data_IF_765889514676
#
_entry.id   IF_765889514676
#
_cell.length_a   1.000
_cell.length_b   1.000
_cell.length_c   1.000
_cell.angle_alpha   90.00
_cell.angle_beta   90.00
_cell.angle_gamma   90.00
#
_symmetry.space_group_name_H-M   'P 1'
#
loop_
_entity.id
_entity.type
_entity.pdbx_description
1 polymer ?
#
# COMPACT_ATOMS: atom_id res chain seq x y z
N UNK A 1 -6.21 -17.79 -7.13
CA UNK A 1 -5.59 -18.31 -6.11
C UNK A 1 -5.70 -17.13 -4.52
N UNK A 2 -6.73 -18.19 -4.04
CA UNK A 2 -6.98 -16.72 -2.70
C UNK A 2 -5.21 -16.26 -2.38
N UNK A 3 -4.85 -14.56 -1.88
CA UNK A 3 -3.85 -14.37 -1.03
C UNK A 3 -4.10 -14.00 0.11
N UNK A 4 -5.50 -13.34 0.39
CA UNK A 4 -5.94 -12.98 1.78
C UNK A 4 -7.43 -13.37 2.02
N UNK A 5 -8.06 -13.61 3.15
CA UNK A 5 -9.37 -14.02 3.50
C UNK A 5 -9.79 -13.63 4.67
N UNK A 6 -10.94 -12.61 4.61
CA UNK A 6 -11.68 -12.10 5.64
C UNK A 6 -12.71 -13.39 6.31
N UNK A 7 -13.11 -13.83 7.34
CA UNK A 7 -14.37 -14.50 6.93
C UNK A 7 -15.00 -14.37 8.56
N UNK A 8 -16.54 -13.28 8.07
CA UNK A 8 -17.33 -12.66 9.21
C UNK A 8 -16.71 -11.58 10.46
N UNK A 9 -15.47 -11.09 9.75
CA UNK A 9 -14.82 -9.64 10.09
C UNK A 9 -15.16 -8.54 10.58
N UNK A 10 -15.23 -8.03 11.84
CA UNK A 10 -15.10 -6.73 12.48
C UNK A 10 -13.93 -6.51 12.53
N UNK A 11 -14.08 -5.17 12.82
CA UNK A 11 -12.55 -4.19 12.82
C UNK A 11 -13.07 -2.86 13.09
N UNK A 12 -12.62 -2.38 14.49
CA UNK A 12 -12.62 -1.16 15.17
C UNK A 12 -11.62 -0.65 16.04
N UNK A 13 -12.04 0.25 17.13
CA UNK A 13 -10.82 0.56 18.10
C UNK A 13 -11.73 0.35 19.44
N UNK A 14 -10.45 0.05 20.00
CA UNK A 14 -11.33 -0.56 21.44
C UNK A 14 -12.49 -1.61 21.26
N UNK A 15 -13.69 -1.54 22.07
CA UNK A 15 -14.57 -2.10 21.74
C UNK A 15 -15.57 -1.86 20.89
N UNK A 16 -14.70 -0.93 19.99
CA UNK A 16 -16.35 0.00 19.44
C UNK A 16 -15.98 -0.31 17.61
N UNK A 17 -16.70 -1.42 16.93
CA UNK A 17 -17.02 -1.43 15.50
C UNK A 17 -16.98 -0.45 15.06
N UNK A 18 -16.15 -0.52 13.28
CA UNK A 18 -16.44 0.30 12.75
C UNK A 18 -17.20 -0.03 11.54
N UNK A 19 -16.30 -1.28 11.30
CA UNK A 19 -16.73 -2.38 9.83
C UNK A 19 -17.17 -3.69 10.95
N UNK A 20 -18.36 -4.48 10.56
CA UNK A 20 -19.16 -5.79 10.82
C UNK A 20 -19.23 -6.52 9.85
N UNK A 21 -19.34 -7.94 10.11
CA UNK A 21 -19.22 -9.06 9.11
C UNK A 21 -18.88 -9.24 8.03
N UNK A 22 -17.56 -8.35 7.91
CA UNK A 22 -16.63 -8.16 6.44
C UNK A 22 -16.05 -9.54 6.02
N UNK A 23 -17.10 -10.04 4.84
CA UNK A 23 -16.23 -11.20 4.33
C UNK A 23 -15.57 -10.79 3.06
N UNK A 24 -14.90 -11.36 2.68
CA UNK A 24 -14.21 -10.58 1.21
C UNK A 24 -12.48 -11.31 0.84
N UNK A 25 -11.88 -11.42 -0.09
CA UNK A 25 -11.33 -12.27 -0.82
C UNK A 25 -10.27 -11.57 -1.56
N UNK A 26 -8.78 -11.23 -1.80
CA UNK A 26 -7.96 -10.81 -2.28
C UNK A 26 -7.56 -11.95 -3.03
N UNK A 27 -7.06 -12.17 -4.31
CA UNK A 27 -6.47 -13.21 -5.38
C UNK A 27 -4.87 -12.35 -5.51
N UNK A 28 -4.44 -13.56 -5.73
CA UNK A 28 -2.71 -12.87 -5.78
C UNK A 28 -2.71 -12.25 -7.36
N UNK A 29 -1.91 -11.38 -7.61
CA UNK A 29 -1.60 -10.24 -8.82
C UNK A 29 -3.04 -9.79 -8.87
N UNK A 30 -3.79 -9.41 -7.97
CA UNK A 30 -4.88 -8.79 -8.32
C UNK A 30 -4.77 -6.89 -7.89
N UNK A 31 -5.58 -6.14 -8.46
CA UNK A 31 -5.61 -5.08 -8.45
C UNK A 31 -6.78 -4.80 -7.81
N UNK A 32 -7.48 -4.21 -6.23
CA UNK A 32 -8.50 -4.17 -5.69
C UNK A 32 -7.92 -2.85 -5.07
N UNK A 33 -9.49 -1.87 -5.84
CA UNK A 33 -9.41 -0.54 -5.57
C UNK A 33 -10.76 -0.49 -3.84
N UNK A 34 -10.15 0.68 -2.82
CA UNK A 34 -11.06 0.84 -1.51
C UNK A 34 -11.37 1.91 -2.29
N UNK A 35 -13.17 1.74 -2.26
CA UNK A 35 -14.05 3.10 -2.66
C UNK A 35 -14.89 2.94 -1.51
N UNK A 36 -15.60 4.00 -1.36
CA UNK A 36 -16.48 4.69 -0.11
C UNK A 36 -16.44 6.08 -0.05
N UNK A 37 -17.38 6.55 1.16
CA UNK A 37 -17.46 7.87 1.45
C UNK A 37 -16.16 8.31 2.52
N UNK A 38 -15.95 9.40 2.97
CA UNK A 38 -14.93 9.44 3.73
C UNK A 38 -16.07 9.26 5.37
N UNK A 39 -14.90 8.71 5.98
CA UNK A 39 -15.25 8.09 7.29
C UNK A 39 -15.91 6.75 7.21
N UNK A 40 -15.95 5.86 6.14
CA UNK A 40 -16.91 5.12 6.03
C UNK A 40 -16.37 3.54 6.42
N UNK A 41 -15.28 3.79 6.60
CA UNK A 41 -13.72 2.38 8.04
C UNK A 41 -12.94 2.39 6.59
N UNK A 42 -12.61 2.82 5.12
CA UNK A 42 -11.63 2.32 4.51
C UNK A 42 -9.86 2.18 5.18
N UNK A 43 -9.92 2.71 5.76
CA UNK A 43 -7.99 3.03 6.20
C UNK A 43 -8.63 1.84 7.72
N UNK A 44 -9.75 1.82 8.20
CA UNK A 44 -9.55 0.60 8.74
C UNK A 44 -9.85 -0.63 8.86
N UNK A 45 -10.27 -0.93 7.41
CA UNK A 45 -10.41 -2.24 6.60
C UNK A 45 -8.90 -2.73 6.26
N UNK A 46 -8.51 -1.53 5.30
CA UNK A 46 -7.16 -1.84 5.48
C UNK A 46 -5.89 -1.78 6.71
N UNK A 47 -5.61 -1.35 7.94
CA UNK A 47 -5.57 -1.47 8.84
C UNK A 47 -5.32 -2.72 9.53
N UNK A 48 -6.71 -3.43 9.97
CA UNK A 48 -6.84 -4.87 9.78
C UNK A 48 -6.43 -5.65 8.89
N UNK A 49 -5.99 -5.70 7.72
CA UNK A 49 -5.74 -6.49 6.99
C UNK A 49 -4.21 -6.46 6.65
N UNK A 50 -3.19 -5.25 6.89
CA UNK A 50 -2.54 -5.29 7.43
C UNK A 50 -1.86 -6.02 8.77
N UNK A 51 -2.72 -6.10 9.62
CA UNK A 51 -2.40 -6.95 10.97
C UNK A 51 -2.24 -5.45 11.86
N UNK A 52 -2.37 -4.35 11.73
CA UNK A 52 -1.72 -2.83 12.67
C UNK A 52 -3.31 -2.40 13.55
N UNK A 53 -4.07 -3.09 13.17
CA UNK A 53 -5.21 -3.07 14.57
C UNK A 53 -5.73 -4.36 14.72
N UNK A 54 -6.58 -4.99 15.95
CA UNK A 54 -7.06 -6.12 16.24
C UNK A 54 -8.25 -6.44 15.32
N UNK A 55 -8.30 -7.98 14.77
CA UNK A 55 -10.06 -8.56 14.46
C UNK A 55 -10.39 -8.27 16.00
N UNK A 56 -11.98 -7.87 15.55
CA UNK A 56 -12.85 -7.94 17.31
C UNK A 56 -13.19 -9.19 17.09
N UNK A 57 -14.08 -9.25 15.58
CA UNK A 57 -14.70 -11.28 15.52
C UNK A 57 -14.01 -11.66 14.11
N UNK A 58 -14.13 -12.77 14.21
CA UNK A 58 -13.96 -13.45 12.73
C UNK A 58 -12.31 -13.64 12.19
N UNK A 59 -11.77 -14.07 11.32
CA UNK A 59 -10.59 -14.30 11.08
C UNK A 59 -9.94 -13.69 9.49
N UNK A 60 -9.05 -13.30 9.45
CA UNK A 60 -7.76 -13.55 8.54
C UNK A 60 -7.02 -13.96 8.24
N UNK A 61 -7.07 -14.94 6.96
CA UNK A 61 -6.10 -15.83 6.83
C UNK A 61 -4.93 -15.18 5.64
N UNK A 62 -3.97 -15.77 5.77
CA UNK A 62 -3.29 -15.26 4.87
C UNK A 62 -2.41 -16.77 3.68
N UNK A 63 -2.40 -16.88 2.71
CA UNK A 63 -1.55 -17.61 1.72
C UNK A 63 -0.58 -17.04 1.91
N UNK A 64 0.59 -16.52 2.55
CA UNK A 64 2.00 -16.24 2.43
C UNK A 64 2.31 -16.24 4.26
N UNK A 65 3.63 -16.45 4.59
CA UNK A 65 4.32 -15.88 5.74
C UNK A 65 4.56 -14.39 6.01
N UNK A 66 3.85 -13.81 6.48
CA UNK A 66 3.78 -12.75 6.83
C UNK A 66 5.03 -11.55 7.80
N UNK A 67 5.55 -12.71 8.54
CA UNK A 67 6.80 -12.25 9.07
C UNK A 67 8.43 -12.60 7.59
N UNK A 68 8.02 -13.22 6.95
CA UNK A 68 9.42 -13.68 5.61
C UNK A 68 8.65 -12.53 4.57
N UNK A 69 7.70 -12.49 4.55
CA UNK A 69 7.07 -11.09 2.84
C UNK A 69 6.09 -10.39 3.87
N UNK A 70 7.17 -9.39 4.45
CA UNK A 70 6.39 -8.40 5.05
C UNK A 70 4.93 -8.00 4.05
N UNK A 71 3.87 -6.64 4.70
CA UNK A 71 3.03 -6.02 3.61
C UNK A 71 4.36 -4.50 3.13
N UNK A 72 4.14 -4.12 1.81
CA UNK A 72 4.23 -2.81 1.24
C UNK A 72 3.53 -2.34 1.90
N UNK A 73 3.67 -1.13 2.98
CA UNK A 73 2.38 -0.22 3.07
C UNK A 73 2.91 0.97 3.15
N UNK A 74 1.90 1.91 2.58
CA UNK A 74 2.08 3.41 2.54
C UNK A 74 1.12 4.10 2.71
N UNK A 75 1.20 4.75 3.88
CA UNK A 75 0.02 5.32 4.60
C UNK A 75 -0.53 6.80 4.12
N UNK A 76 -1.84 7.26 4.28
CA UNK A 76 -2.17 8.49 3.42
C UNK A 76 -1.46 9.64 4.34
N UNK A 77 -0.92 9.76 5.44
CA UNK A 77 0.05 10.69 5.38
C UNK A 77 1.39 10.14 6.29
N UNK A 78 2.39 10.33 5.84
CA UNK A 78 3.97 9.62 6.25
C UNK A 78 4.52 11.34 6.06
N UNK A 79 4.80 11.67 7.56
CA UNK A 79 5.52 12.77 7.57
C UNK A 79 6.96 12.03 8.01
N UNK A 80 7.90 12.61 7.24
CA UNK A 80 9.70 12.57 7.90
C UNK A 80 10.31 13.70 8.07
N UNK A 81 10.19 13.96 9.31
CA UNK A 81 10.14 15.27 9.79
C UNK A 81 12.38 15.52 8.72
N UNK A 82 11.56 17.00 8.56
CA UNK A 82 12.17 17.50 7.48
C UNK A 82 13.68 17.64 7.94
N UNK A 83 13.90 18.18 9.53
CA UNK A 83 14.83 17.86 9.94
C UNK A 83 16.51 16.78 10.15
N UNK A 84 15.78 15.14 9.56
CA UNK A 84 16.37 14.73 9.15
C UNK A 84 17.02 14.22 7.83
N UNK A 85 18.14 14.73 7.30
CA UNK A 85 18.75 15.28 6.11
C UNK A 85 19.03 13.41 5.62
N UNK A 86 18.05 12.53 5.28
CA UNK A 86 17.75 11.25 4.83
C UNK A 86 17.71 11.83 3.05
N UNK A 87 18.45 11.20 2.41
CA UNK A 87 18.33 10.89 0.87
C UNK A 87 17.15 10.18 0.30
N UNK A 88 16.90 9.91 -0.61
CA UNK A 88 15.87 9.56 -1.32
C UNK A 88 16.38 7.59 -0.86
N UNK A 89 17.36 7.50 -1.45
CA UNK A 89 18.19 6.28 -1.16
C UNK A 89 17.38 5.60 0.60
N UNK A 90 18.11 6.69 1.42
CA UNK A 90 18.31 5.86 2.68
C UNK A 90 16.55 6.34 3.25
N UNK A 91 15.57 6.64 2.93
CA UNK A 91 14.67 6.49 2.98
C UNK A 91 14.14 4.78 2.10
N UNK A 92 14.40 4.73 1.11
CA UNK A 92 14.06 3.88 0.62
C UNK A 92 14.33 2.20 1.21
N UNK A 93 16.08 2.38 1.29
CA UNK A 93 16.39 1.32 2.34
C UNK A 93 15.73 0.93 3.62
N UNK A 94 15.12 2.18 4.43
CA UNK A 94 14.15 1.65 5.41
C UNK A 94 13.26 0.40 5.33
N UNK A 95 12.54 0.19 4.10
CA UNK A 95 12.28 -0.71 3.79
C UNK A 95 12.58 -2.45 3.84
N UNK A 96 14.37 -2.41 3.35
CA UNK A 96 14.93 -3.77 3.74
C UNK A 96 15.22 -4.13 5.08
N UNK A 97 14.69 -2.84 6.55
CA UNK A 97 14.70 -3.52 7.64
C UNK A 97 14.04 -4.64 8.03
N UNK A 98 12.45 -4.93 7.51
CA UNK A 98 12.02 -5.48 7.14
C UNK A 98 12.79 -7.02 7.70
N UNK A 99 13.56 -7.26 6.84
CA UNK A 99 14.71 -8.76 6.79
C UNK A 99 16.01 -8.80 7.41
N UNK A 100 16.09 -7.83 7.78
CA UNK A 100 17.27 -7.49 8.88
C UNK A 100 16.73 -8.21 10.38
N UNK A 101 17.97 -9.22 10.42
CA UNK A 101 18.03 -9.63 11.96
C UNK A 101 18.44 -8.53 13.38
N UNK A 102 17.63 -8.47 14.43
CA UNK A 102 17.85 -7.25 15.36
C UNK A 102 19.18 -7.28 15.28
N UNK A 103 19.71 -5.86 15.36
CA UNK A 103 21.29 -4.89 15.63
C UNK A 103 22.07 -5.22 14.35
N UNK A 104 21.51 -5.89 13.04
CA UNK A 104 22.20 -5.68 11.84
C UNK A 104 22.17 -4.51 11.27
N UNK A 105 23.27 -3.84 10.60
CA UNK A 105 22.59 -2.72 10.09
C UNK A 105 22.62 -3.11 8.26
N UNK A 106 21.97 -1.94 7.76
CA UNK A 106 22.15 -2.08 6.26
C UNK A 106 23.36 -2.42 5.37
N UNK A 107 23.75 -3.72 4.51
CA UNK A 107 24.78 -3.66 4.05
C UNK A 107 24.61 -3.24 2.37
N UNK A 108 25.61 -3.87 1.63
CA UNK A 108 25.48 -3.54 0.13
C UNK A 108 24.35 -4.12 -0.53
N UNK A 109 24.25 -5.19 -0.42
CA UNK A 109 22.77 -6.07 -0.67
C UNK A 109 21.25 -5.21 -0.67
N UNK A 110 21.07 -4.79 0.45
CA UNK A 110 20.06 -3.69 1.29
C UNK A 110 20.09 -3.02 0.19
N UNK A 111 21.45 -1.76 0.13
CA UNK A 111 21.40 -0.83 -0.80
C UNK A 111 21.15 -0.83 -2.32
N UNK A 112 21.28 -2.30 -2.83
CA UNK A 112 21.00 -2.40 -4.00
C UNK A 112 19.93 -2.98 -4.28
N UNK A 113 18.92 -3.76 -3.13
CA UNK A 113 17.75 -3.51 -2.99
C UNK A 113 16.54 -2.45 -3.43
N UNK A 114 17.09 -1.18 -2.39
CA UNK A 114 17.03 0.00 -2.19
C UNK A 114 17.04 0.62 -3.68
N UNK A 115 17.97 0.91 -4.19
CA UNK A 115 18.21 1.51 -5.37
C UNK A 115 16.93 0.85 -6.79
N UNK A 116 17.17 -0.51 -6.85
CA UNK A 116 16.07 -1.01 -7.71
C UNK A 116 14.70 -0.52 -7.76
N UNK A 117 14.32 -0.67 -6.12
CA UNK A 117 12.92 -0.05 -5.67
C UNK A 117 12.93 1.28 -6.18
N UNK A 118 14.09 2.25 -6.07
CA UNK A 118 13.89 3.79 -6.94
C UNK A 118 13.58 3.57 -8.26
N UNK A 119 14.55 2.65 -8.74
CA UNK A 119 14.53 2.53 -10.40
C UNK A 119 12.73 2.12 -10.95
N UNK A 120 12.63 0.59 -9.99
CA UNK A 120 11.17 0.64 -10.58
C UNK A 120 10.12 2.20 -10.31
N UNK A 121 10.30 2.93 -9.57
CA UNK A 121 9.30 4.19 -9.62
C UNK A 121 10.12 5.34 -10.55
N UNK A 122 10.90 4.87 -11.42
CA UNK A 122 11.68 5.52 -11.94
C UNK A 122 12.68 7.06 -11.31
N UNK A 123 13.06 6.73 -9.64
CA UNK A 123 13.67 7.95 -9.36
C UNK A 123 14.98 7.53 -9.26
N UNK A 124 15.87 6.25 -10.07
CA UNK A 124 17.36 5.66 -9.73
C UNK A 124 18.18 6.89 -9.94
N UNK A 125 17.83 7.93 -10.75
CA UNK A 125 19.16 8.69 -11.03
C UNK A 125 18.58 10.02 -9.91
N UNK A 126 17.51 10.10 -9.05
CA UNK A 126 17.98 11.07 -8.17
C UNK A 126 18.08 10.44 -6.71
N UNK A 127 18.68 8.92 -6.21
CA UNK A 127 18.62 8.60 -5.42
C UNK A 127 19.21 8.96 -4.24
N UNK A 128 20.60 9.94 -4.63
CA UNK A 128 20.99 10.63 -3.57
C UNK A 128 20.57 11.85 -3.17
N UNK A 129 19.22 12.59 -4.06
CA UNK A 129 18.98 13.95 -3.54
C UNK A 129 18.22 13.51 -2.04
N UNK A 130 18.25 14.89 -1.03
CA UNK A 130 17.66 14.50 -0.29
C UNK A 130 16.09 14.89 -0.12
N UNK A 131 15.63 13.96 0.60
CA UNK A 131 14.09 13.69 0.65
C UNK A 131 13.06 14.76 0.81
N UNK A 132 13.42 15.46 1.91
CA UNK A 132 12.76 16.80 1.87
C UNK A 132 12.96 18.10 0.71
N UNK A 133 13.65 17.81 -0.15
CA UNK A 133 13.83 18.75 -1.62
C UNK A 133 13.22 18.30 -2.64
N UNK A 134 12.86 17.23 -2.27
CA UNK A 134 11.52 16.31 -3.47
C UNK A 134 10.51 17.32 -3.65
N UNK A 135 9.88 16.93 -5.16
CA UNK A 135 8.27 17.00 -5.21
C UNK A 135 7.31 16.00 -4.31
N UNK A 136 6.03 16.38 -4.07
CA UNK A 136 5.53 15.81 -3.16
C UNK A 136 5.09 14.49 -4.22
N UNK A 137 4.99 14.46 -5.05
CA UNK A 137 4.95 13.55 -5.96
C UNK A 137 6.18 12.41 -6.54
N UNK A 138 7.29 12.96 -6.35
CA UNK A 138 8.48 12.46 -5.53
C UNK A 138 8.75 11.66 -4.75
N UNK A 139 7.91 12.54 -4.03
CA UNK A 139 8.19 11.97 -2.05
C UNK A 139 7.24 10.92 -2.03
N UNK A 140 6.20 10.75 -2.34
CA UNK A 140 5.16 9.32 -2.57
C UNK A 140 5.77 8.30 -3.40
N UNK A 141 6.59 8.40 -4.75
CA UNK A 141 7.09 7.32 -5.28
C UNK A 141 8.32 7.03 -4.36
N UNK A 142 9.09 7.65 -3.89
CA UNK A 142 9.77 7.47 -2.98
C UNK A 142 9.83 5.99 -1.88
N UNK A 143 8.53 7.07 -1.26
CA UNK A 143 7.70 5.98 -0.03
C UNK A 143 6.75 5.00 -0.67
N UNK A 144 6.45 4.43 -2.22
CA UNK A 144 6.61 3.57 -2.76
C UNK A 144 7.92 2.39 -2.67
N UNK A 145 8.86 3.31 -3.22
CA UNK A 145 10.17 2.71 -3.29
C UNK A 145 10.40 2.04 -2.09
N UNK A 146 10.15 2.65 -0.92
CA UNK A 146 10.59 2.14 0.20
C UNK A 146 9.40 0.70 0.67
N UNK A 147 8.22 0.79 0.31
CA UNK A 147 6.90 -0.27 0.34
C UNK A 147 8.01 -1.21 0.04
N UNK A 148 8.54 -0.99 -1.34
CA UNK A 148 8.97 -2.29 -2.43
C UNK A 148 10.30 -2.89 -1.84
N UNK A 149 10.78 -2.03 -1.58
CA UNK A 149 12.04 -2.34 -1.04
C UNK A 149 12.02 -3.33 0.38
N UNK A 150 10.77 -4.06 0.98
CA UNK A 150 10.49 -4.67 2.06
C UNK A 150 9.97 -6.07 0.98
N UNK A 151 10.11 -6.55 -0.42
CA UNK A 151 10.01 -7.61 -1.32
C UNK A 151 8.25 -7.89 -1.15
N UNK A 152 7.78 -6.97 -0.97
CA UNK A 152 6.08 -7.43 -0.22
C UNK A 152 5.45 -8.52 -1.46
N UNK A 153 4.84 -9.32 -0.80
CA UNK A 153 3.63 -10.46 -1.56
C UNK A 153 2.39 -9.42 -1.78
N UNK A 154 2.21 -8.16 -0.78
CA UNK A 154 0.63 -7.32 -1.00
C UNK A 154 1.50 -5.87 -0.35
N UNK A 155 1.00 -4.65 -1.70
CA UNK A 155 1.47 -3.78 -1.89
C UNK A 155 0.30 -2.78 -1.19
N UNK A 156 0.11 -2.24 -0.23
CA UNK A 156 -0.90 -1.78 0.23
C UNK A 156 -0.38 -0.27 0.22
N UNK A 157 -1.54 0.82 -0.48
CA UNK A 157 -1.64 2.08 -0.55
C UNK A 157 -2.94 3.16 -0.02
N UNK A 158 -2.91 3.53 0.92
CA UNK A 158 -4.03 4.52 1.32
C UNK A 158 -3.89 5.90 1.03
N UNK A 159 -4.48 5.93 0.17
CA UNK A 159 -4.65 7.56 -0.74
C UNK A 159 -3.58 8.28 -1.07
N UNK A 160 -2.30 7.37 -1.69
CA UNK A 160 -0.89 7.35 -2.55
C UNK A 160 -1.35 9.09 -3.24
N UNK A 161 -1.97 9.30 -3.39
CA UNK A 161 -2.21 10.58 -4.66
C UNK A 161 -3.06 11.96 -3.61
N UNK A 162 -3.47 11.60 -2.60
CA UNK A 162 -3.59 13.08 -1.82
C UNK A 162 -2.99 13.95 -2.05
N UNK A 163 -3.30 15.16 -2.20
CA UNK A 163 -2.57 16.70 -2.08
C UNK A 163 -1.22 16.60 -3.21
N UNK A 164 -1.01 15.61 -4.10
CA UNK A 164 -0.40 15.98 -5.46
C UNK A 164 -1.06 16.80 -6.31
N UNK A 165 -0.36 17.13 -7.58
CA UNK A 165 -1.03 17.40 -9.08
C UNK A 165 -1.38 16.43 -9.78
N UNK A 166 -2.13 16.72 -10.78
CA UNK A 166 -2.82 15.63 -11.31
C UNK A 166 -1.55 14.98 -12.29
N UNK A 167 -0.56 15.65 -12.76
CA UNK A 167 0.48 14.87 -13.50
C UNK A 167 1.39 13.74 -12.71
N UNK A 168 1.40 14.43 -11.58
CA UNK A 168 2.28 13.54 -10.93
C UNK A 168 1.27 11.93 -10.36
N UNK A 169 0.10 12.32 -9.70
CA UNK A 169 -1.13 11.61 -9.82
C UNK A 169 -1.27 10.44 -10.83
N UNK A 170 -0.98 10.79 -11.98
CA UNK A 170 -0.84 10.19 -13.25
C UNK A 170 0.50 9.40 -13.10
N UNK A 171 1.70 9.91 -12.86
CA UNK A 171 2.75 8.83 -12.65
C UNK A 171 2.53 7.85 -11.63
N UNK A 172 2.33 8.67 -10.62
CA UNK A 172 1.73 7.57 -9.46
C UNK A 172 1.14 6.26 -9.80
N UNK A 173 -0.33 6.68 -10.30
CA UNK A 173 -1.07 5.80 -10.89
C UNK A 173 -0.07 4.44 -11.68
N UNK A 174 0.46 5.17 -12.66
CA UNK A 174 1.07 4.04 -13.66
C UNK A 174 2.11 3.35 -13.01
N UNK A 175 2.94 4.22 -12.26
CA UNK A 175 3.88 3.22 -11.55
C UNK A 175 3.36 1.80 -10.80
N UNK A 176 2.33 2.19 -9.84
CA UNK A 176 1.22 1.10 -9.12
C UNK A 176 0.81 0.06 -10.48
N UNK A 177 0.31 0.41 -11.48
CA UNK A 177 -0.13 -0.30 -12.34
C UNK A 177 0.83 -1.16 -13.62
N UNK A 178 1.84 -0.72 -13.56
CA UNK A 178 3.04 -1.38 -14.19
C UNK A 178 3.65 -2.57 -13.38
N UNK A 179 3.69 -2.58 -12.08
CA UNK A 179 4.42 -2.83 -10.91
C UNK A 179 3.16 -4.29 -11.36
N UNK A 180 2.16 -4.01 -11.04
CA UNK A 180 0.66 -5.15 -11.29
C UNK A 180 0.86 -6.00 -11.88
N UNK A 181 0.71 -5.08 -13.43
CA UNK A 181 0.70 -5.69 -14.86
C UNK A 181 1.99 -6.49 -15.36
N UNK A 182 2.91 -6.16 -14.90
CA UNK A 182 4.21 -6.67 -15.28
C UNK A 182 4.97 -7.29 -14.45
N UNK A 183 5.07 -7.30 -12.66
CA UNK A 183 5.78 -7.73 -11.83
C UNK A 183 4.52 -8.92 -11.04
N UNK A 184 3.22 -9.02 -11.29
CA UNK A 184 2.01 -9.59 -10.94
C UNK A 184 2.18 -9.75 -9.39
N UNK A 185 2.16 -8.46 -8.87
CA UNK A 185 2.17 -7.88 -7.56
C UNK A 185 0.91 -7.46 -7.22
N UNK A 186 0.55 -8.29 -6.47
CA UNK A 186 -1.27 -7.71 -6.00
C UNK A 186 -1.14 -6.23 -5.20
N UNK A 187 -2.29 -5.70 -5.20
CA UNK A 187 -2.50 -4.09 -5.04
C UNK A 187 -3.38 -4.13 -4.36
N UNK A 188 -3.80 -3.61 -3.15
CA UNK A 188 -4.95 -3.34 -2.35
C UNK A 188 -4.84 -1.26 -2.21
N UNK A 189 -5.33 -0.68 -2.91
CA UNK A 189 -5.46 0.76 -3.02
C UNK A 189 -6.53 1.56 -2.65
N UNK A 190 -6.53 2.22 -1.48
CA UNK A 190 -7.71 3.56 -0.65
C UNK A 190 -7.32 4.52 -1.63
N UNK A 191 -8.42 4.77 -2.60
CA UNK A 191 -8.74 6.36 -3.45
C UNK A 191 -9.94 6.59 -3.16
N UNK A 192 -10.64 7.68 -3.68
CA UNK A 192 -11.56 8.54 -3.69
C UNK A 192 -11.49 8.77 -5.81
N UNK A 193 -10.42 7.90 -6.06
CA UNK A 193 -10.38 8.78 -7.47
C UNK A 193 -11.32 7.65 -8.85
N UNK A 194 -12.13 7.51 -8.96
CA UNK A 194 -13.02 5.97 -9.48
C UNK A 194 -12.48 6.52 -11.57
N UNK A 195 -12.57 7.51 -11.70
CA UNK A 195 -12.04 7.62 -12.94
C UNK A 195 -10.80 7.13 -13.41
N UNK A 196 -9.48 6.68 -12.28
CA UNK A 196 -8.24 6.29 -12.71
C UNK A 196 -8.08 5.24 -12.58
N UNK A 197 -9.07 4.56 -12.03
CA UNK A 197 -9.31 3.00 -11.69
C UNK A 197 -9.79 1.99 -13.04
N UNK A 198 -10.07 2.77 -14.40
CA UNK A 198 -11.04 2.00 -15.07
C UNK A 198 -9.77 1.70 -15.86
N UNK A 199 -9.80 0.28 -16.59
CA UNK A 199 -8.64 -0.48 -17.45
C UNK A 199 -7.35 -0.80 -16.27
N UNK A 200 -7.47 -0.32 -14.93
CA UNK A 200 -6.64 -0.64 -13.80
C UNK A 200 -6.63 -1.65 -12.90
N UNK A 201 -7.39 -1.46 -11.88
CA UNK A 201 -8.19 -2.01 -11.52
C UNK A 201 -8.96 -3.37 -12.06
N UNK A 202 -9.15 -4.41 -10.89
CA UNK A 202 -9.59 -5.52 -11.60
C UNK A 202 -10.91 -5.65 -10.80
N UNK A 203 -11.11 -5.35 -9.41
CA UNK A 203 -11.90 -5.58 -8.57
C UNK A 203 -12.27 -4.44 -7.56
N UNK A 204 -13.69 -4.05 -7.55
CA UNK A 204 -13.55 -2.43 -6.16
C UNK A 204 -14.56 -3.48 -5.06
N UNK A 205 -13.65 -2.82 -3.89
CA UNK A 205 -14.51 -2.87 -2.88
C UNK A 205 -15.58 -1.75 -1.96
N UNK A 206 -16.55 -1.96 -1.88
CA UNK A 206 -17.48 -0.67 -1.64
C UNK A 206 -17.27 -0.78 -0.41
N UNK A 207 -16.56 0.25 0.64
CA UNK A 207 -17.45 0.50 2.10
C UNK A 207 -18.27 1.54 2.11
N UNK A 208 -19.29 1.06 2.80
CA UNK A 208 -20.25 2.16 3.36
C UNK A 208 -21.25 1.47 4.53
N UNK A 209 -21.87 1.84 5.35
CA UNK A 209 -22.73 1.62 6.52
C UNK A 209 -21.85 0.66 7.82
N UNK A 210 -21.07 0.25 7.74
CA UNK A 210 -20.20 -0.41 8.24
C UNK A 210 -19.97 -1.58 7.99
N UNK A 211 -19.85 -2.27 6.39
CA UNK A 211 -19.78 -3.19 5.46
C UNK A 211 -18.75 -3.15 4.49
N UNK A 212 -18.14 -3.99 3.94
CA UNK A 212 -17.55 -4.10 2.89
C UNK A 212 -18.31 -5.14 1.83
N UNK A 213 -18.53 -3.99 0.28
CA UNK A 213 -19.27 -5.41 -0.61
C UNK A 213 -18.10 -5.22 -1.46
N UNK A 214 -17.72 -6.35 -2.73
CA UNK A 214 -16.97 -6.36 -3.68
C UNK A 214 -17.89 -6.20 -5.20
N UNK A 215 -17.74 -5.02 -5.43
CA UNK A 215 -18.29 -4.95 -7.00
C UNK A 215 -17.55 -4.98 -8.43
N UNK A 216 -17.79 -5.37 -9.66
CA UNK A 216 -17.04 -4.93 -10.75
C UNK A 216 -16.99 -3.67 -10.43
N UNK A 217 -15.48 -3.23 -11.22
CA UNK A 217 -15.48 -1.89 -12.09
C UNK A 217 -16.31 -1.24 -12.45
N UNK A 218 -16.50 -1.73 -13.28
CA UNK A 218 -17.99 -1.45 -14.43
C UNK A 218 -19.34 -1.14 -13.67
N UNK A 219 -19.52 -1.55 -12.73
CA UNK A 219 -20.51 -1.32 -11.62
C UNK A 219 -20.76 -0.06 -10.74
N UNK A 220 -19.67 1.36 -11.43
CA UNK A 220 -18.88 2.50 -10.48
C UNK A 220 -18.93 3.35 -11.39
N UNK A 221 -20.34 4.49 -11.33
CA UNK A 221 -20.61 5.48 -11.87
C UNK A 221 -20.10 6.41 -11.43
#
# INVERSE_FOLDING_TARGET
>A
MCLVKLRDVSLGYGNQPVLEHVTLELERGEFVALLGPNGAGKTTLLRGIVGLIPVLTGTIDYDFDRWRNPFGYVPQRERLDPAFPLSALEVALMGTYAHLPPLRRAGRTQRQVAQKSLESVGLGAIADQRFASLSGGQMQRVLIARALAAEPTLLVLDEPTAGVDAEATAAIMDVVSRLNREEGLTILLVTHQVRMLRGIANAVVWVQDGRATRRRVDDIE
#
